data_IF_783640212426
#
_entry.id   IF_783640212426
#
_cell.length_a   1.000
_cell.length_b   1.000
_cell.length_c   1.000
_cell.angle_alpha   90.00
_cell.angle_beta   90.00
_cell.angle_gamma   90.00
#
_symmetry.space_group_name_H-M   'P 1'
#
loop_
_entity.id
_entity.type
_entity.pdbx_description
1 polymer ?
#
# COMPACT_ATOMS: atom_id res chain seq x y z
N UNK A 1 24.00 4.36 11.37
CA UNK A 1 22.72 3.56 11.47
C UNK A 1 22.77 2.37 10.59
N UNK A 2 21.80 2.59 9.27
CA UNK A 2 22.23 1.75 8.16
C UNK A 2 23.14 0.44 8.06
N UNK A 3 24.51 1.25 7.59
CA UNK A 3 25.66 1.50 7.43
C UNK A 3 26.64 0.47 8.49
N UNK A 4 25.94 1.17 10.14
CA UNK A 4 26.69 0.04 10.81
C UNK A 4 25.58 -1.50 11.11
N UNK A 5 24.36 -1.47 10.97
CA UNK A 5 23.79 -2.32 11.24
C UNK A 5 24.45 -3.06 9.72
N UNK A 6 24.28 -3.04 8.65
CA UNK A 6 24.94 -4.08 7.21
C UNK A 6 26.46 -4.72 7.60
N UNK A 7 27.16 -3.80 8.78
CA UNK A 7 28.59 -4.00 8.68
C UNK A 7 28.77 -4.83 10.26
N UNK A 8 27.53 -4.99 10.71
CA UNK A 8 27.46 -6.23 12.20
C UNK A 8 26.82 -7.04 11.09
N UNK A 9 25.74 -7.19 10.37
CA UNK A 9 25.28 -8.28 10.00
C UNK A 9 26.66 -9.29 9.43
N UNK A 10 27.19 -8.38 8.35
CA UNK A 10 28.21 -9.15 7.53
C UNK A 10 29.02 -9.85 8.49
N UNK A 11 29.46 -9.17 9.73
CA UNK A 11 30.55 -10.05 10.71
C UNK A 11 29.92 -10.99 11.27
N UNK A 12 28.77 -11.24 11.68
CA UNK A 12 27.71 -12.52 12.23
C UNK A 12 27.97 -13.53 11.09
N UNK A 13 27.47 -13.50 9.62
CA UNK A 13 27.67 -14.13 8.82
C UNK A 13 28.97 -14.79 8.48
N UNK A 14 30.09 -14.15 8.82
CA UNK A 14 31.31 -14.16 8.65
C UNK A 14 31.76 -15.13 9.62
N UNK A 15 31.40 -14.89 11.14
CA UNK A 15 31.73 -15.50 11.92
C UNK A 15 30.96 -16.70 11.89
N UNK A 16 29.55 -17.16 11.48
CA UNK A 16 28.85 -18.64 11.78
C UNK A 16 29.60 -19.44 10.60
N UNK A 17 30.65 -18.86 9.57
CA UNK A 17 30.82 -19.53 8.51
C UNK A 17 32.63 -20.38 9.28
N UNK A 18 32.70 -20.22 10.41
CA UNK A 18 33.70 -20.22 11.03
C UNK A 18 33.49 -21.80 11.95
N UNK A 19 32.04 -21.93 11.89
CA UNK A 19 31.77 -23.13 12.93
C UNK A 19 31.53 -24.69 12.43
N UNK A 20 32.39 -25.30 12.76
CA UNK A 20 31.53 -26.88 12.01
C UNK A 20 30.61 -27.38 12.28
N UNK A 21 30.00 -28.28 11.15
CA UNK A 21 29.01 -29.09 11.37
C UNK A 21 29.23 -30.35 12.25
N UNK A 22 28.87 -30.73 12.90
CA UNK A 22 28.92 -31.80 13.92
C UNK A 22 27.90 -33.03 13.18
N UNK A 23 28.63 -34.09 13.60
CA UNK A 23 27.96 -35.20 13.32
C UNK A 23 27.03 -36.01 14.74
N UNK A 24 26.07 -36.93 13.86
CA UNK A 24 25.12 -37.76 14.93
C UNK A 24 25.98 -38.43 16.06
N UNK A 25 27.26 -38.80 15.85
CA UNK A 25 28.15 -39.25 17.01
C UNK A 25 28.70 -38.33 17.86
N UNK A 26 29.47 -37.29 17.28
CA UNK A 26 29.67 -36.10 18.03
C UNK A 26 28.70 -35.65 18.82
N UNK A 27 27.31 -35.46 18.58
CA UNK A 27 26.47 -34.76 19.08
C UNK A 27 26.41 -35.79 20.61
N UNK A 28 26.03 -36.90 20.31
CA UNK A 28 25.75 -38.61 21.70
C UNK A 28 27.20 -37.68 22.35
N UNK A 29 28.21 -37.69 21.94
CA UNK A 29 29.47 -38.13 22.82
C UNK A 29 29.30 -36.14 24.19
N UNK A 30 29.27 -35.52 22.81
CA UNK A 30 28.81 -33.86 23.47
C UNK A 30 27.99 -34.11 24.79
N UNK A 31 26.95 -34.97 24.57
CA UNK A 31 25.19 -34.90 25.26
C UNK A 31 25.97 -35.62 26.56
N UNK A 32 26.79 -36.71 26.66
CA UNK A 32 27.28 -37.13 27.67
C UNK A 32 28.37 -36.25 28.45
N UNK A 33 28.45 -35.49 28.08
CA UNK A 33 28.84 -34.00 28.97
C UNK A 33 28.31 -33.15 29.51
N UNK A 34 27.41 -32.73 28.38
CA UNK A 34 25.87 -31.75 28.61
C UNK A 34 25.55 -32.51 30.09
N UNK A 35 25.65 -33.75 30.15
CA UNK A 35 24.54 -34.11 31.45
C UNK A 35 25.69 -34.14 32.70
N UNK A 36 27.05 -34.27 32.35
CA UNK A 36 27.53 -33.93 33.95
C UNK A 36 27.60 -32.11 34.06
N UNK A 37 26.74 -31.68 32.97
CA UNK A 37 27.17 -29.69 33.20
C UNK A 37 27.74 -29.23 32.82
N UNK A 38 28.51 -29.57 31.99
CA UNK A 38 30.03 -29.29 31.01
C UNK A 38 28.88 -28.26 29.81
N UNK A 39 29.45 -26.68 30.66
CA UNK A 39 29.20 -25.95 29.52
C UNK A 39 29.88 -25.46 28.13
N UNK A 40 30.88 -26.17 27.92
CA UNK A 40 31.57 -25.77 26.55
C UNK A 40 31.05 -26.77 25.52
N UNK A 41 30.75 -28.15 26.00
CA UNK A 41 30.07 -28.83 25.16
C UNK A 41 28.59 -27.83 24.64
N UNK A 42 27.97 -27.36 25.73
CA UNK A 42 26.70 -26.97 25.40
C UNK A 42 26.75 -25.94 24.23
N UNK A 43 27.57 -25.05 25.05
CA UNK A 43 27.92 -24.00 23.83
C UNK A 43 28.38 -24.19 22.31
N UNK A 44 29.10 -25.44 22.08
CA UNK A 44 29.69 -26.03 20.86
C UNK A 44 28.70 -26.65 19.98
N UNK A 45 27.21 -27.55 21.17
CA UNK A 45 26.02 -27.51 20.25
C UNK A 45 25.18 -26.29 19.63
N UNK A 46 25.92 -25.37 20.57
CA UNK A 46 24.59 -24.26 20.34
C UNK A 46 25.42 -23.53 18.73
N UNK A 47 26.36 -23.34 18.90
CA UNK A 47 27.37 -22.76 18.20
C UNK A 47 27.40 -23.44 16.52
N UNK A 48 27.45 -24.58 16.87
CA UNK A 48 27.61 -25.27 15.32
C UNK A 48 26.07 -25.69 14.65
N UNK A 49 25.04 -25.45 15.12
CA UNK A 49 23.86 -24.88 14.90
C UNK A 49 22.88 -23.53 14.64
N UNK A 50 23.60 -22.92 14.54
CA UNK A 50 22.95 -21.35 14.31
C UNK A 50 22.61 -21.53 12.91
N UNK A 51 23.56 -21.98 11.99
CA UNK A 51 23.18 -21.70 10.67
C UNK A 51 21.41 -22.34 10.79
N UNK A 52 20.90 -23.26 11.09
CA UNK A 52 19.74 -23.48 11.04
C UNK A 52 18.81 -22.70 11.89
N UNK A 53 19.27 -21.87 12.93
CA UNK A 53 18.23 -20.19 13.52
C UNK A 53 18.44 -19.66 12.07
N UNK A 54 19.49 -19.26 11.12
CA UNK A 54 19.15 -18.08 9.96
C UNK A 54 18.63 -18.49 9.17
N UNK A 55 18.32 -19.93 9.13
CA UNK A 55 17.37 -20.38 7.51
C UNK A 55 16.01 -20.85 7.79
N UNK A 56 15.69 -20.49 9.10
CA UNK A 56 13.83 -20.80 9.97
C UNK A 56 14.02 -19.02 9.74
N UNK A 57 15.04 -18.10 10.28
CA UNK A 57 14.54 -16.73 10.57
C UNK A 57 14.30 -16.27 9.15
N UNK A 58 15.09 -16.53 7.94
CA UNK A 58 15.14 -16.31 6.64
C UNK A 58 13.49 -16.42 6.12
N UNK A 59 13.47 -17.54 6.58
CA UNK A 59 12.13 -17.96 6.17
C UNK A 59 10.54 -17.36 6.17
N UNK A 60 10.95 -17.06 7.79
CA UNK A 60 9.71 -16.59 8.07
C UNK A 60 9.65 -14.93 7.65
N UNK A 61 11.01 -14.37 7.48
CA UNK A 61 10.69 -13.01 7.01
C UNK A 61 10.96 -12.82 5.85
N UNK A 62 10.91 -13.87 5.09
CA UNK A 62 10.05 -13.95 3.52
C UNK A 62 8.87 -13.92 3.67
N UNK A 63 8.10 -14.43 4.68
CA UNK A 63 6.75 -14.54 4.87
C UNK A 63 5.59 -13.74 4.70
N UNK A 64 6.85 -13.31 6.29
CA UNK A 64 5.74 -11.54 6.58
C UNK A 64 6.06 -10.25 5.84
N UNK A 65 6.63 -10.37 5.06
CA UNK A 65 6.73 -9.24 3.91
C UNK A 65 6.60 -7.69 3.32
N UNK A 66 4.78 -8.11 4.55
CA UNK A 66 4.13 -7.34 5.09
C UNK A 66 4.12 -6.26 6.34
N UNK A 67 5.32 -6.56 6.90
CA UNK A 67 5.04 -5.86 8.34
C UNK A 67 6.57 -5.54 8.46
N UNK A 68 7.00 -4.16 8.47
CA UNK A 68 8.19 -3.47 8.48
C UNK A 68 8.25 -3.24 9.72
N UNK A 69 7.66 -4.24 10.45
CA UNK A 69 7.98 -3.37 12.28
C UNK A 69 9.16 -4.95 12.68
N UNK A 70 9.68 -6.15 12.35
CA UNK A 70 9.96 -7.22 12.41
C UNK A 70 11.58 -6.96 12.10
N UNK A 71 12.68 -7.07 12.42
CA UNK A 71 14.15 -7.02 11.68
C UNK A 71 14.65 -8.70 11.81
N UNK A 72 15.31 -9.00 10.60
CA UNK A 72 15.54 -10.39 10.78
C UNK A 72 16.35 -10.81 11.68
N UNK A 73 17.65 -9.61 12.57
CA UNK A 73 18.19 -9.52 13.62
C UNK A 73 17.15 -9.76 14.85
N UNK A 74 16.31 -9.60 15.35
CA UNK A 74 15.35 -10.26 16.38
C UNK A 74 15.06 -11.69 16.37
N UNK A 75 14.47 -11.99 15.03
CA UNK A 75 14.49 -12.99 14.69
C UNK A 75 14.98 -14.08 14.74
N UNK A 76 16.53 -13.87 13.97
CA UNK A 76 17.42 -14.85 14.65
C UNK A 76 17.57 -14.80 16.10
N UNK A 77 17.74 -13.90 17.06
CA UNK A 77 17.74 -13.67 18.55
C UNK A 77 16.74 -14.89 19.23
N UNK A 78 15.83 -14.40 18.67
CA UNK A 78 14.69 -15.37 19.44
C UNK A 78 14.45 -16.75 18.98
N UNK A 79 14.89 -17.04 17.70
CA UNK A 79 15.82 -18.18 17.03
C UNK A 79 16.84 -19.10 17.90
N UNK A 80 17.82 -18.46 18.28
CA UNK A 80 18.76 -19.03 18.98
C UNK A 80 18.19 -19.12 20.58
N UNK A 81 17.08 -18.33 21.09
CA UNK A 81 16.33 -18.68 22.56
C UNK A 81 15.91 -19.99 22.18
N UNK A 82 15.59 -20.17 21.28
CA UNK A 82 14.19 -21.56 20.72
C UNK A 82 15.39 -22.55 20.85
N UNK A 83 16.30 -22.10 20.19
CA UNK A 83 17.29 -23.09 20.07
C UNK A 83 18.17 -23.91 21.53
N UNK A 84 18.53 -23.27 22.41
CA UNK A 84 19.24 -22.98 23.66
C UNK A 84 18.38 -24.05 24.42
N UNK A 85 16.57 -23.58 23.85
CA UNK A 85 16.02 -24.60 24.99
C UNK A 85 15.81 -26.10 24.21
N UNK A 86 15.84 -26.01 23.35
CA UNK A 86 15.97 -27.59 22.36
C UNK A 86 17.30 -28.26 22.97
N UNK A 87 18.50 -27.58 23.23
CA UNK A 87 19.37 -28.06 23.26
C UNK A 87 19.45 -28.27 25.15
N UNK A 88 18.81 -27.60 25.61
CA UNK A 88 18.57 -27.66 26.86
C UNK A 88 17.83 -29.44 27.29
N UNK A 89 16.69 -29.63 26.60
CA UNK A 89 15.80 -30.83 26.89
C UNK A 89 16.14 -31.98 25.42
N UNK A 90 17.07 -31.85 25.31
CA UNK A 90 17.53 -32.98 24.02
C UNK A 90 17.68 -34.38 24.65
N UNK A 91 17.05 -35.41 24.25
CA UNK A 91 17.88 -36.62 25.07
C UNK A 91 18.17 -37.20 23.38
N UNK A 92 19.85 -37.57 23.54
CA UNK A 92 20.18 -38.48 22.68
C UNK A 92 20.05 -40.08 22.67
N UNK A 93 19.45 -40.42 23.35
CA UNK A 93 18.63 -42.04 23.59
C UNK A 93 17.53 -42.16 22.75
N UNK A 94 17.01 -41.34 22.78
CA UNK A 94 15.57 -40.98 21.53
C UNK A 94 16.83 -41.02 20.15
N UNK A 95 16.31 -41.94 19.43
CA UNK A 95 17.05 -41.66 17.63
C UNK A 95 17.08 -41.39 16.71
N UNK A 96 16.47 -39.81 17.10
CA UNK A 96 16.24 -38.62 16.45
C UNK A 96 16.96 -37.64 16.23
N UNK A 97 17.65 -36.95 14.78
CA UNK A 97 18.74 -36.32 14.94
C UNK A 97 18.13 -34.77 15.45
N UNK A 98 19.27 -34.33 16.29
CA UNK A 98 18.94 -32.82 17.22
C UNK A 98 18.70 -31.91 16.23
N UNK A 99 18.90 -31.58 14.73
CA UNK A 99 18.51 -30.51 14.03
C UNK A 99 16.89 -30.51 13.53
N UNK A 100 16.12 -32.35 13.71
CA UNK A 100 14.80 -32.29 13.58
C UNK A 100 13.84 -31.87 14.83
N UNK A 101 14.75 -32.46 16.04
CA UNK A 101 13.96 -31.43 17.03
C UNK A 101 14.24 -30.41 17.32
N UNK A 102 15.67 -29.51 17.42
CA UNK A 102 15.45 -28.36 17.16
C UNK A 102 15.04 -27.39 16.36
N UNK A 103 14.32 -28.00 15.82
CA UNK A 103 13.08 -27.19 14.71
C UNK A 103 12.33 -26.78 15.39
N UNK A 104 11.63 -27.59 16.07
CA UNK A 104 10.16 -27.65 16.71
C UNK A 104 10.43 -26.67 17.14
N UNK A 105 11.49 -26.20 18.15
CA UNK A 105 11.47 -25.58 19.31
C UNK A 105 12.42 -24.12 18.77
N UNK A 106 13.20 -24.27 17.50
CA UNK A 106 13.42 -22.78 17.02
C UNK A 106 12.05 -22.11 16.09
N UNK A 107 11.09 -22.74 15.45
CA UNK A 107 10.21 -22.09 15.00
C UNK A 107 8.92 -21.95 15.59
N UNK A 108 9.24 -22.72 17.39
CA UNK A 108 8.38 -22.21 18.09
C UNK A 108 8.15 -20.78 18.72
N UNK A 109 9.47 -20.60 18.72
CA UNK A 109 10.29 -19.28 19.82
C UNK A 109 10.17 -18.13 18.73
N UNK A 110 10.31 -18.24 17.47
CA UNK A 110 10.52 -17.11 16.10
C UNK A 110 8.52 -16.65 16.26
N UNK A 111 7.61 -17.80 16.10
CA UNK A 111 6.24 -17.65 15.78
C UNK A 111 5.45 -16.95 16.89
N UNK A 112 6.20 -17.29 18.34
CA UNK A 112 5.05 -16.53 19.50
C UNK A 112 6.09 -15.30 19.68
N UNK A 113 7.31 -14.78 18.90
CA UNK A 113 7.46 -13.55 19.07
C UNK A 113 7.24 -12.81 17.56
N UNK A 114 6.94 -13.18 16.61
CA UNK A 114 5.96 -12.52 15.76
C UNK A 114 4.61 -12.41 16.24
N UNK A 115 4.28 -13.15 17.29
CA UNK A 115 2.33 -12.73 17.91
C UNK A 115 2.68 -11.87 18.26
N UNK A 116 3.78 -11.74 19.52
CA UNK A 116 4.00 -10.58 20.35
C UNK A 116 4.28 -9.27 19.99
N UNK A 117 4.99 -9.31 18.92
CA UNK A 117 5.84 -7.97 18.62
C UNK A 117 5.46 -7.49 17.23
N UNK A 118 4.99 -8.41 16.21
CA UNK A 118 4.52 -8.11 14.96
C UNK A 118 3.66 -7.35 14.83
N UNK A 119 3.00 -6.83 15.54
CA UNK A 119 1.45 -6.05 15.35
C UNK A 119 1.71 -4.96 16.55
N UNK A 120 1.48 -3.58 15.96
CA UNK A 120 1.54 -2.08 16.55
C UNK A 120 0.15 -3.02 17.66
N UNK A 121 -0.76 -3.16 17.38
CA UNK A 121 -1.88 -3.49 18.51
C UNK A 121 -1.90 -5.45 18.70
N UNK A 122 -1.84 -5.61 19.35
CA UNK A 122 -1.86 -6.92 19.78
C UNK A 122 -2.96 -8.02 19.64
N UNK A 123 -2.62 -8.56 19.07
CA UNK A 123 -3.71 -9.62 18.60
C UNK A 123 -3.53 -11.27 19.21
N UNK A 124 -4.55 -11.64 19.13
CA UNK A 124 -4.97 -12.90 19.71
C UNK A 124 -4.08 -14.16 18.65
N UNK A 125 -3.38 -15.06 19.28
CA UNK A 125 -2.41 -15.86 18.29
C UNK A 125 -3.65 -16.48 17.47
N UNK A 126 -5.06 -17.48 17.45
CA UNK A 126 -5.98 -17.81 17.00
C UNK A 126 -6.37 -17.11 15.71
N UNK A 127 -6.13 -15.66 16.21
CA UNK A 127 -7.00 -14.62 15.25
C UNK A 127 -5.88 -14.65 13.98
N UNK A 128 -4.55 -14.25 14.00
CA UNK A 128 -3.25 -13.81 13.68
C UNK A 128 -3.26 -15.28 12.53
N UNK A 129 -3.96 -16.88 13.22
CA UNK A 129 -3.74 -17.46 12.10
C UNK A 129 -5.32 -17.82 11.30
N UNK A 130 -6.22 -17.56 11.62
CA UNK A 130 -6.88 -17.30 10.73
C UNK A 130 -6.81 -16.43 9.47
N UNK A 131 -6.39 -15.04 10.18
CA UNK A 131 -5.93 -14.16 9.29
C UNK A 131 -4.67 -14.38 7.62
N UNK A 132 -4.00 -15.15 8.41
CA UNK A 132 -3.22 -15.63 7.37
C UNK A 132 -3.70 -17.09 6.77
N UNK A 133 -4.49 -17.88 6.91
CA UNK A 133 -5.12 -18.77 6.32
C UNK A 133 -5.76 -18.02 4.87
N UNK A 134 -6.79 -17.06 5.29
CA UNK A 134 -7.53 -16.45 4.40
C UNK A 134 -6.33 -15.57 3.68
N UNK A 135 -5.63 -14.74 3.94
CA UNK A 135 -4.63 -14.24 3.00
C UNK A 135 -3.71 -14.95 2.35
N UNK A 136 -3.57 -16.44 2.66
CA UNK A 136 -3.25 -17.49 1.74
C UNK A 136 -3.73 -17.62 0.50
N UNK A 137 -5.28 -18.05 0.94
CA UNK A 137 -6.40 -18.12 0.17
C UNK A 137 -6.69 -16.97 -1.07
N UNK A 138 -6.70 -15.92 -0.63
CA UNK A 138 -6.80 -14.71 -0.64
C UNK A 138 -5.47 -14.72 -2.47
N UNK A 139 -4.62 -14.98 -1.76
CA UNK A 139 -3.37 -15.06 -2.91
C UNK A 139 -3.09 -15.93 -3.82
N UNK A 140 -3.76 -16.81 -3.67
CA UNK A 140 -3.90 -18.14 -4.49
C UNK A 140 -5.37 -17.87 -5.36
N UNK A 141 -6.24 -17.44 -5.12
CA UNK A 141 -7.22 -16.71 -6.08
C UNK A 141 -6.80 -15.68 -6.85
N UNK A 142 -5.53 -14.64 -6.06
CA UNK A 142 -5.46 -13.55 -6.99
C UNK A 142 -4.43 -14.17 -8.10
N UNK A 143 -3.77 -15.26 -7.89
CA UNK A 143 -2.44 -16.23 -8.64
C UNK A 143 -3.47 -16.72 -10.02
N UNK A 144 -4.44 -17.42 -9.48
CA UNK A 144 -5.65 -18.03 -10.30
C UNK A 144 -6.30 -17.33 -11.13
N UNK A 145 -6.63 -16.06 -10.74
CA UNK A 145 -8.10 -15.50 -11.68
C UNK A 145 -7.55 -14.68 -12.28
N UNK A 146 -6.34 -13.91 -11.43
CA UNK A 146 -5.75 -12.57 -12.11
C UNK A 146 -6.64 -11.45 -12.41
N UNK A 147 -7.74 -11.70 -10.81
CA UNK A 147 -8.52 -10.00 -10.73
C UNK A 147 -8.37 -10.18 -8.86
N UNK A 148 -8.81 -9.03 -8.45
CA UNK A 148 -8.94 -8.16 -7.08
C UNK A 148 -9.99 -9.53 -6.83
N UNK A 149 -9.49 -10.12 -5.65
CA UNK A 149 -10.56 -10.91 -4.84
C UNK A 149 -11.24 -10.34 -4.00
N UNK A 150 -12.67 -10.65 -3.66
CA UNK A 150 -13.68 -10.08 -2.39
C UNK A 150 -14.07 -11.09 -2.11
N UNK A 151 -14.91 -10.82 -0.92
CA UNK A 151 -15.20 -11.16 0.25
C UNK A 151 -15.73 -12.24 -0.17
N UNK A 152 -17.08 -11.82 -1.28
CA UNK A 152 -17.93 -13.57 -1.95
C UNK A 152 -17.18 -14.23 -2.73
N UNK A 153 -16.14 -14.00 -2.84
CA UNK A 153 -14.84 -14.68 -3.56
C UNK A 153 -14.25 -15.78 -2.54
N UNK A 154 -13.79 -15.53 -1.12
CA UNK A 154 -13.64 -15.97 -0.10
C UNK A 154 -14.99 -16.99 0.41
N UNK A 155 -15.80 -16.53 0.44
CA UNK A 155 -17.22 -17.28 1.32
C UNK A 155 -17.51 -18.16 0.53
N UNK A 156 -17.38 -18.23 -1.12
CA UNK A 156 -17.80 -19.41 -1.82
C UNK A 156 -16.34 -20.49 -1.37
N UNK A 157 -15.22 -20.35 -1.01
CA UNK A 157 -14.84 -21.31 -0.78
C UNK A 157 -15.03 -22.32 0.27
N UNK A 158 -16.13 -22.21 1.27
CA UNK A 158 -16.78 -22.37 2.32
C UNK A 158 -15.57 -23.31 3.00
N UNK A 159 -14.81 -22.22 3.68
CA UNK A 159 -13.53 -22.88 4.35
C UNK A 159 -13.08 -22.17 5.46
N UNK A 160 -13.92 -21.05 5.56
CA UNK A 160 -14.31 -19.90 6.68
C UNK A 160 -15.59 -19.41 7.15
N UNK A 161 -15.72 -18.97 7.73
CA UNK A 161 -16.88 -18.46 8.49
C UNK A 161 -17.20 -16.75 8.43
N UNK A 162 -18.19 -16.11 7.66
CA UNK A 162 -18.44 -15.30 7.48
C UNK A 162 -18.41 -13.68 8.53
N UNK A 163 -18.01 -14.24 9.76
CA UNK A 163 -17.46 -13.50 10.84
C UNK A 163 -15.90 -13.12 11.03
N UNK A 164 -15.45 -14.16 10.34
CA UNK A 164 -13.88 -14.18 10.04
C UNK A 164 -13.27 -13.69 8.67
N UNK A 165 -14.14 -14.01 7.97
CA UNK A 165 -14.16 -13.32 6.71
C UNK A 165 -14.27 -11.26 6.85
N UNK A 166 -15.39 -11.16 7.59
CA UNK A 166 -15.33 -9.51 7.78
C UNK A 166 -14.67 -9.23 8.38
N UNK A 167 -13.88 -9.81 9.79
CA UNK A 167 -12.86 -9.37 10.68
C UNK A 167 -11.86 -9.08 9.75
N UNK A 168 -11.40 -9.67 8.90
CA UNK A 168 -9.94 -10.10 8.24
C UNK A 168 -9.92 -8.80 7.12
N UNK A 169 -11.12 -8.18 6.47
CA UNK A 169 -11.32 -7.25 5.65
C UNK A 169 -11.11 -5.77 6.52
N UNK A 170 -11.83 -5.59 7.48
CA UNK A 170 -12.30 -4.57 9.06
C UNK A 170 -11.49 -4.07 9.28
N UNK A 171 -10.10 -5.25 9.75
CA UNK A 171 -9.33 -5.66 11.23
C UNK A 171 -7.83 -5.01 10.38
N UNK A 172 -8.05 -4.83 9.41
CA UNK A 172 -6.34 -4.83 8.33
C UNK A 172 -6.01 -3.24 8.92
N UNK A 173 -5.23 -2.92 9.95
CA UNK A 173 -4.81 -1.88 10.23
C UNK A 173 -4.16 -1.29 9.70
N UNK A 174 -4.38 0.00 8.32
CA UNK A 174 -3.77 0.57 7.98
C UNK A 174 -3.15 2.09 9.52
N UNK A 175 -2.12 0.97 10.20
CA UNK A 175 -1.24 1.54 11.31
C UNK A 175 -0.26 2.52 10.51
N UNK A 176 -0.24 4.02 10.46
CA UNK A 176 0.70 5.17 9.38
C UNK A 176 0.61 5.81 10.65
N UNK A 177 2.41 5.43 10.41
CA UNK A 177 3.03 6.62 11.24
C UNK A 177 3.14 8.11 11.03
N UNK A 178 2.73 8.96 12.26
CA UNK A 178 2.70 9.82 12.11
C UNK A 178 3.36 10.59 11.43
N UNK A 179 4.44 10.51 11.78
CA UNK A 179 5.55 10.98 11.46
C UNK A 179 5.71 11.34 9.68
N UNK A 180 5.16 10.50 9.31
CA UNK A 180 5.89 9.99 7.56
C UNK A 180 5.00 10.95 6.66
N UNK A 181 3.71 11.21 7.79
CA UNK A 181 2.70 12.06 6.59
C UNK A 181 2.47 13.67 7.43
N UNK A 182 3.07 14.50 6.49
CA UNK A 182 3.06 15.84 6.72
C UNK A 182 1.76 16.49 6.87
N UNK A 183 0.66 15.81 6.56
CA UNK A 183 -0.31 16.29 6.19
C UNK A 183 -1.74 15.49 7.05
N UNK A 184 -1.52 15.06 8.39
CA UNK A 184 -2.55 14.46 9.29
C UNK A 184 -3.55 15.28 9.65
N UNK A 185 -4.25 15.59 9.22
CA UNK A 185 -5.51 16.32 9.53
C UNK A 185 -6.11 16.14 11.04
N UNK A 186 -5.14 16.48 11.73
CA UNK A 186 -5.96 16.90 13.30
C UNK A 186 -7.03 16.83 13.25
N UNK A 187 -8.43 16.68 13.67
CA UNK A 187 -9.61 17.12 13.81
C UNK A 187 -9.60 18.45 14.64
N UNK A 188 -8.79 18.60 15.10
CA UNK A 188 -8.56 19.65 15.95
C UNK A 188 -8.09 21.40 15.81
N UNK A 189 -7.76 21.45 14.64
CA UNK A 189 -7.77 22.72 14.10
C UNK A 189 -8.94 23.15 12.58
N UNK A 190 -10.10 23.22 13.15
CA UNK A 190 -11.19 23.20 12.01
C UNK A 190 -11.28 24.61 12.55
N UNK A 191 -10.63 25.74 11.77
CA UNK A 191 -10.87 27.07 12.33
C UNK A 191 -12.74 27.48 11.81
N UNK A 192 -13.60 27.82 12.52
CA UNK A 192 -15.00 28.21 11.91
C UNK A 192 -15.32 28.42 10.80
N UNK A 193 -14.51 29.76 10.33
CA UNK A 193 -14.18 30.10 9.09
C UNK A 193 -14.19 28.84 7.92
N UNK A 194 -13.07 28.06 7.68
CA UNK A 194 -13.44 27.19 6.78
C UNK A 194 -14.24 26.45 6.27
N UNK A 195 -15.32 26.03 7.28
CA UNK A 195 -16.38 25.25 7.28
C UNK A 195 -17.23 26.14 5.98
N UNK A 196 -17.55 27.54 6.24
CA UNK A 196 -19.01 28.12 5.31
C UNK A 196 -17.98 28.85 4.38
N UNK A 197 -16.86 28.60 3.98
CA UNK A 197 -16.58 28.33 2.39
C UNK A 197 -16.49 26.73 1.83
N UNK A 198 -15.83 26.07 3.05
CA UNK A 198 -16.59 24.34 2.10
C UNK A 198 -18.26 24.07 1.74
N UNK A 199 -18.85 24.98 2.20
CA UNK A 199 -20.24 25.06 2.18
C UNK A 199 -20.67 25.31 1.26
N UNK A 200 -20.57 26.57 1.18
CA UNK A 200 -20.80 27.59 -0.21
C UNK A 200 -20.01 27.15 -1.30
N UNK A 201 -19.09 26.37 -1.54
CA UNK A 201 -18.62 25.53 -2.62
C UNK A 201 -19.04 24.33 -3.18
N UNK A 202 -19.87 23.47 -1.50
CA UNK A 202 -20.96 22.37 -1.48
C UNK A 202 -21.92 22.92 -2.47
N UNK A 203 -22.50 23.82 -1.55
CA UNK A 203 -23.95 24.43 -2.75
C UNK A 203 -23.68 24.59 -3.85
N UNK A 204 -23.03 25.56 -4.92
CA UNK A 204 -22.36 25.05 -5.70
C UNK A 204 -22.58 24.28 -6.14
N UNK A 205 -21.64 23.09 -6.06
CA UNK A 205 -21.78 21.80 -6.86
C UNK A 205 -22.71 21.04 -6.69
N UNK A 206 -24.01 21.10 -6.00
CA UNK A 206 -25.36 20.55 -6.02
C UNK A 206 -26.46 21.40 -6.76
N UNK A 207 -25.53 22.71 -7.40
CA UNK A 207 -26.67 23.10 -8.53
C UNK A 207 -26.44 22.08 -9.88
N UNK A 208 -25.25 21.24 -10.03
CA UNK A 208 -25.22 20.97 -11.10
C UNK A 208 -26.09 19.24 -11.59
N UNK A 209 -26.21 19.15 -10.52
CA UNK A 209 -26.83 17.82 -9.95
C UNK A 209 -28.51 18.27 -10.33
N UNK A 210 -29.22 17.32 -11.04
CA UNK A 210 -30.51 17.25 -11.63
C UNK A 210 -31.21 16.84 -10.28
N UNK A 211 -32.25 17.59 -10.46
CA UNK A 211 -33.67 17.84 -8.81
C UNK A 211 -33.81 16.46 -8.07
N UNK A 212 -34.15 15.31 -9.18
CA UNK A 212 -33.64 13.74 -8.45
C UNK A 212 -32.90 13.71 -7.65
N UNK A 213 -31.43 13.85 -8.16
CA UNK A 213 -30.07 13.41 -7.54
C UNK A 213 -29.96 14.18 -6.45
N UNK A 214 -30.09 15.63 -6.53
CA UNK A 214 -29.81 16.61 -5.01
C UNK A 214 -30.63 16.27 -4.53
N UNK A 215 -31.99 15.90 -4.65
CA UNK A 215 -33.31 15.29 -3.23
C UNK A 215 -32.81 13.93 -2.59
N UNK A 216 -32.31 13.08 -3.56
CA UNK A 216 -31.73 11.88 -2.96
C UNK A 216 -30.39 12.18 -2.39
N UNK A 217 -29.46 12.56 -2.68
CA UNK A 217 -27.94 13.15 -2.05
C UNK A 217 -28.62 13.92 -0.62
N UNK A 218 -29.59 14.99 -0.75
CA UNK A 218 -30.02 15.57 0.58
C UNK A 218 -30.19 15.11 1.21
N UNK A 219 -31.36 13.78 1.81
CA UNK A 219 -31.79 12.87 2.38
C UNK A 219 -30.78 12.14 2.51
N UNK A 220 -29.95 11.38 2.03
CA UNK A 220 -28.50 10.20 2.51
C UNK A 220 -27.55 11.39 3.37
N UNK A 221 -27.21 12.66 3.32
CA UNK A 221 -26.24 13.18 3.89
C UNK A 221 -26.74 14.52 4.82
N UNK A 222 -27.88 14.63 4.90
CA UNK A 222 -28.86 15.52 5.74
C UNK A 222 -27.97 17.24 5.33
N UNK A 223 -28.41 16.94 3.96
CA UNK A 223 -27.27 18.44 3.50
C UNK A 223 -29.09 19.35 3.44
N UNK A 224 -28.51 20.13 4.00
CA UNK A 224 -29.44 21.99 4.08
C UNK A 224 -31.15 21.94 4.42
N UNK A 225 -30.85 20.98 5.42
CA UNK A 225 -31.96 21.36 6.98
C UNK A 225 -31.34 20.98 8.21
N UNK A 226 -31.85 21.91 8.95
CA UNK A 226 -31.19 21.82 9.84
C UNK A 226 -32.01 20.60 11.09
N UNK A 227 -33.00 20.19 10.94
CA UNK A 227 -34.11 19.78 11.27
C UNK A 227 -34.04 17.65 11.47
N UNK A 228 -33.25 17.26 10.45
CA UNK A 228 -33.28 15.92 10.53
C UNK A 228 -32.03 14.90 10.57
N UNK A 229 -32.21 13.38 10.54
CA UNK A 229 -30.88 12.77 10.58
C UNK A 229 -31.04 12.45 9.23
N UNK A 230 -29.48 11.59 9.11
CA UNK A 230 -29.60 11.40 7.88
C UNK A 230 -29.88 9.63 7.84
N UNK A 231 -30.86 9.49 6.69
CA UNK A 231 -31.72 8.61 6.11
C UNK A 231 -30.90 6.98 5.11
N UNK A 232 -30.99 6.04 5.74
CA UNK A 232 -30.60 5.13 5.33
C UNK A 232 -31.31 4.84 3.52
N UNK A 233 -30.81 4.26 2.76
CA UNK A 233 -30.90 4.13 1.16
C UNK A 233 -32.49 3.37 1.26
N UNK A 234 -32.94 2.59 2.34
CA UNK A 234 -33.89 2.33 2.60
C UNK A 234 -34.95 3.49 3.26
N UNK A 235 -35.00 3.79 3.60
CA UNK A 235 -35.57 4.98 4.38
C UNK A 235 -36.41 6.17 3.50
N UNK A 236 -35.16 6.42 2.20
CA UNK A 236 -35.05 7.13 1.31
C UNK A 236 -36.25 6.25 0.18
N UNK A 237 -35.84 5.16 -0.31
CA UNK A 237 -36.54 4.07 -1.04
C UNK A 237 -38.07 4.31 -1.13
N UNK A 238 -38.45 4.16 0.31
CA UNK A 238 -39.79 4.43 1.12
C UNK A 238 -40.39 6.07 1.03
N UNK A 239 -39.61 6.65 1.07
CA UNK A 239 -40.17 8.17 0.97
C UNK A 239 -40.41 8.83 -0.30
N UNK A 240 -39.55 8.13 -1.25
CA UNK A 240 -39.47 8.72 -3.06
C UNK A 240 -40.21 7.61 -3.59
N UNK A 241 -40.39 6.38 -2.56
CA UNK A 241 -41.67 5.57 -3.76
C UNK A 241 -40.68 4.79 -5.15
N UNK A 242 -39.18 4.62 -4.41
CA UNK A 242 -38.27 3.99 -5.55
C UNK A 242 -37.57 2.60 -5.16
N UNK A 243 -37.35 1.61 -6.21
CA UNK A 243 -36.36 0.52 -5.36
C UNK A 243 -35.03 1.09 -4.68
N UNK A 244 -34.59 0.35 -3.88
CA UNK A 244 -33.38 0.64 -3.18
C UNK A 244 -32.60 0.75 -4.24
N UNK A 245 -32.15 -0.09 -5.03
CA UNK A 245 -31.29 -0.44 -6.41
C UNK A 245 -31.76 0.92 -7.20
N UNK A 246 -32.64 1.76 -7.46
CA UNK A 246 -32.95 2.95 -7.84
C UNK A 246 -32.56 4.18 -7.53
N UNK A 247 -32.85 3.74 -5.98
CA UNK A 247 -31.84 5.13 -5.15
C UNK A 247 -30.66 4.76 -5.46
N UNK A 248 -29.69 3.60 -5.26
CA UNK A 248 -28.03 3.86 -5.29
C UNK A 248 -27.49 4.02 -6.74
N UNK A 249 -28.59 3.97 -7.78
CA UNK A 249 -28.45 4.10 -9.56
C UNK A 249 -28.34 5.70 -9.26
N UNK A 250 -29.10 6.19 -8.67
CA UNK A 250 -29.21 7.87 -8.69
C UNK A 250 -27.97 8.18 -7.81
N UNK A 251 -27.64 7.94 -6.51
CA UNK A 251 -26.84 8.71 -5.79
C UNK A 251 -25.40 8.19 -5.85
N UNK A 252 -25.24 6.73 -7.04
CA UNK A 252 -23.94 6.63 -8.00
C UNK A 252 -23.54 7.51 -9.00
N UNK A 253 -24.37 7.76 -9.40
CA UNK A 253 -24.37 8.86 -10.47
C UNK A 253 -24.17 10.52 -10.32
N UNK A 254 -24.84 10.74 -8.80
CA UNK A 254 -24.84 11.96 -8.53
C UNK A 254 -23.63 12.28 -8.14
N UNK A 255 -22.65 11.63 -7.42
CA UNK A 255 -21.50 11.22 -6.78
C UNK A 255 -20.23 11.45 -8.07
N UNK A 256 -20.91 10.56 -9.42
CA UNK A 256 -19.67 10.76 -10.32
C UNK A 256 -19.58 11.95 -10.58
N UNK A 257 -20.88 12.56 -10.83
CA UNK A 257 -20.71 14.23 -11.24
C UNK A 257 -20.01 14.95 -10.32
N UNK A 258 -20.37 14.94 -9.09
CA UNK A 258 -19.62 15.84 -8.37
C UNK A 258 -17.96 15.67 -7.99
N UNK A 259 -17.33 13.97 -8.12
CA UNK A 259 -16.03 13.86 -8.65
C UNK A 259 -15.70 14.68 -9.57
N UNK A 260 -16.16 13.78 -10.88
CA UNK A 260 -15.73 14.66 -11.76
C UNK A 260 -15.32 16.31 -11.84
N UNK A 261 -15.96 17.21 -11.17
CA UNK A 261 -16.26 18.47 -10.91
C UNK A 261 -14.79 19.13 -10.01
N UNK A 262 -15.20 17.92 -8.79
CA UNK A 262 -13.81 18.65 -7.52
C UNK A 262 -12.70 17.84 -8.45
N UNK A 263 -12.36 16.78 -9.15
CA UNK A 263 -11.25 16.56 -9.83
C UNK A 263 -10.70 17.48 -10.90
N UNK A 264 -11.56 18.38 -11.46
CA UNK A 264 -11.45 19.31 -12.52
C UNK A 264 -10.53 20.64 -12.00
N UNK A 265 -11.27 20.45 -11.07
CA UNK A 265 -10.70 21.87 -9.63
C UNK A 265 -9.27 21.58 -9.83
N UNK A 266 -8.73 20.53 -9.82
CA UNK A 266 -7.09 20.28 -9.08
C UNK A 266 -6.27 19.92 -10.44
N UNK A 267 -7.10 20.31 -11.92
CA UNK A 267 -6.23 20.26 -12.91
C UNK A 267 -6.62 21.74 -13.44
N UNK A 268 -6.16 22.75 -13.19
CA UNK A 268 -6.45 24.05 -13.53
C UNK A 268 -5.78 23.92 -15.47
N UNK A 269 -6.66 24.19 -16.04
CA UNK A 269 -6.26 24.24 -17.80
C UNK A 269 -5.09 25.29 -18.31
N UNK A 270 -4.04 24.44 -18.92
CA UNK A 270 -3.35 25.25 -19.01
C UNK A 270 -3.55 26.63 -19.87
N UNK A 271 -5.08 26.20 -20.96
CA UNK A 271 -5.18 27.81 -21.48
C UNK A 271 -5.33 28.94 -20.39
N UNK A 272 -5.98 28.75 -18.82
CA UNK A 272 -6.72 29.28 -17.91
C UNK A 272 -5.31 29.91 -17.43
N UNK A 273 -3.96 29.35 -16.79
CA UNK A 273 -3.17 29.97 -16.64
C UNK A 273 -2.22 30.80 -17.70
N UNK A 274 -2.46 31.07 -19.10
CA UNK A 274 -1.81 31.94 -20.00
C UNK A 274 -2.92 33.05 -20.06
N UNK A 275 -4.33 32.86 -19.56
CA UNK A 275 -5.03 33.95 -19.69
C UNK A 275 -5.03 34.63 -18.78
N UNK A 276 -4.45 34.54 -17.37
CA UNK A 276 -3.71 35.15 -16.17
C UNK A 276 -2.24 36.26 -16.76
N UNK A 277 -2.06 35.76 -17.77
CA UNK A 277 -0.48 36.38 -17.71
C UNK A 277 0.65 35.80 -17.37
N UNK A 278 0.43 34.39 -16.84
CA UNK A 278 1.46 32.94 -16.21
C UNK A 278 2.32 32.59 -17.18
N UNK A 279 3.46 32.60 -17.37
CA UNK A 279 5.04 31.96 -18.04
C UNK A 279 4.55 30.39 -18.34
N UNK A 280 4.31 29.63 -19.25
CA UNK A 280 4.41 28.39 -19.38
C UNK A 280 5.56 27.61 -19.62
N UNK A 281 6.17 26.66 -19.26
CA UNK A 281 7.63 26.37 -19.32
C UNK A 281 7.28 24.86 -19.67
N UNK A 282 7.84 25.25 -21.31
CA UNK A 282 7.93 22.83 -21.90
C UNK A 282 9.33 22.79 -21.66
N UNK A 283 9.22 22.04 -21.13
CA UNK A 283 10.47 20.89 -21.75
C UNK A 283 10.87 19.60 -22.66
N UNK A 284 11.53 19.70 -23.47
CA UNK A 284 11.70 18.93 -24.77
C UNK A 284 12.80 18.03 -25.00
N UNK A 285 13.20 17.11 -25.18
CA UNK A 285 14.74 16.56 -25.62
C UNK A 285 15.52 17.02 -27.00
N UNK A 286 16.05 17.98 -27.31
CA UNK A 286 16.41 18.44 -28.33
C UNK A 286 17.97 17.55 -28.48
N UNK A 287 18.21 16.72 -29.82
CA UNK A 287 19.34 16.03 -29.91
C UNK A 287 20.27 15.16 -28.71
N UNK A 288 19.22 14.98 -27.76
CA UNK A 288 19.97 14.06 -26.79
C UNK A 288 20.09 15.01 -25.31
N UNK A 289 19.91 16.34 -25.59
CA UNK A 289 19.59 17.63 -24.12
C UNK A 289 18.49 17.75 -23.85
N UNK A 290 18.44 17.83 -23.05
CA UNK A 290 16.77 18.09 -22.63
C UNK A 290 17.14 19.64 -22.34
N UNK A 291 16.05 20.36 -22.80
CA UNK A 291 16.22 22.09 -23.55
C UNK A 291 14.34 22.01 -23.01
N UNK A 292 14.35 23.87 -22.94
CA UNK A 292 13.11 24.22 -22.36
C UNK A 292 12.29 25.58 -23.14
N UNK A 293 11.65 25.87 -23.16
CA UNK A 293 10.59 26.78 -24.50
C UNK A 293 10.24 27.76 -23.01
N UNK A 294 9.53 28.77 -22.86
CA UNK A 294 8.65 29.83 -22.37
C UNK A 294 7.72 30.21 -23.47
N UNK A 295 6.38 30.05 -23.04
CA UNK A 295 5.32 30.82 -23.81
C UNK A 295 4.56 31.91 -22.68
N UNK A 296 4.07 33.35 -23.09
CA UNK A 296 3.86 34.04 -22.42
C UNK A 296 2.27 35.06 -23.04
N UNK A 297 1.65 34.52 -23.70
CA UNK A 297 0.81 35.38 -24.60
C UNK A 297 -0.65 34.48 -25.31
N UNK A 298 -1.79 35.45 -25.07
CA UNK A 298 -2.60 34.57 -25.23
C UNK A 298 -2.85 34.60 -26.50
N UNK A 299 -2.81 35.39 -27.43
CA UNK A 299 -3.11 36.07 -28.66
C UNK A 299 -2.46 35.04 -29.95
N UNK A 300 -1.27 34.93 -29.48
CA UNK A 300 -0.62 33.41 -30.29
C UNK A 300 -1.33 32.11 -30.22
N UNK A 301 -2.09 31.63 -29.13
CA UNK A 301 -2.77 30.60 -29.05
C UNK A 301 -4.51 30.70 -29.94
N UNK A 302 -4.92 32.33 -29.58
CA UNK A 302 -6.14 32.59 -30.02
C UNK A 302 -5.96 32.81 -31.70
N UNK A 303 -5.25 33.43 -32.64
CA UNK A 303 -4.97 33.61 -33.87
C UNK A 303 -4.60 32.29 -34.73
N UNK A 304 -4.21 31.10 -34.38
CA UNK A 304 -4.10 29.58 -34.84
C UNK A 304 -5.17 29.32 -34.77
N UNK A 305 -6.14 29.16 -33.72
CA UNK A 305 -7.41 28.29 -33.49
C UNK A 305 -8.42 29.14 -34.67
N UNK A 306 -8.17 30.02 -35.65
CA UNK A 306 -9.02 30.18 -36.01
C UNK A 306 -9.10 29.77 -38.15
N UNK A 307 -7.91 28.84 -38.19
CA UNK A 307 -6.92 28.00 -38.84
C UNK A 307 -7.49 26.90 -38.93
N UNK A 308 -8.30 26.03 -39.99
CA UNK A 308 -8.53 24.77 -39.79
C UNK A 308 -7.82 23.85 -40.36
N UNK A 309 -6.61 23.40 -40.14
CA UNK A 309 -5.81 22.56 -40.54
C UNK A 309 -5.36 21.49 -39.57
N UNK A 310 -4.61 20.41 -40.09
CA UNK A 310 -4.05 19.62 -39.06
C UNK A 310 -2.86 19.58 -38.25
N UNK A 311 -2.27 20.72 -38.64
CA UNK A 311 -1.12 21.34 -38.20
C UNK A 311 -1.96 22.02 -36.54
N UNK A 312 -2.99 22.20 -36.84
CA UNK A 312 -3.78 23.36 -35.66
C UNK A 312 -3.97 22.30 -34.22
N UNK A 313 -4.55 20.49 -35.07
CA UNK A 313 -5.09 19.78 -34.11
C UNK A 313 -3.95 19.17 -32.98
N UNK A 314 -2.39 18.96 -34.10
CA UNK A 314 -1.94 18.55 -33.25
C UNK A 314 -1.26 19.35 -32.38
N UNK A 315 -1.00 21.10 -32.12
CA UNK A 315 -0.85 21.50 -31.53
C UNK A 315 -1.60 22.01 -30.17
N UNK A 316 -2.88 21.83 -30.63
CA UNK A 316 -4.01 21.50 -29.40
C UNK A 316 -4.07 20.55 -29.10
N UNK A 317 -3.31 19.44 -29.02
CA UNK A 317 -3.62 18.09 -28.41
C UNK A 317 -2.24 18.10 -27.67
N UNK A 318 -0.99 19.28 -27.65
CA UNK A 318 0.32 19.61 -26.83
C UNK A 318 -0.20 20.24 -25.96
N UNK A 319 -0.92 21.27 -26.03
CA UNK A 319 -1.70 22.24 -24.92
C UNK A 319 -2.37 21.56 -24.18
N UNK A 320 -3.40 21.50 -24.49
CA UNK A 320 -4.39 20.70 -23.54
C UNK A 320 -3.95 19.36 -22.82
N UNK A 321 -2.50 18.51 -23.54
CA UNK A 321 -1.66 17.72 -22.54
C UNK A 321 -2.37 16.17 -22.68
N UNK A 322 -2.97 15.92 -24.09
CA UNK A 322 -2.60 14.74 -24.77
C UNK A 322 -1.49 14.10 -25.36
N UNK A 323 -1.64 12.78 -25.17
CA UNK A 323 -0.31 11.97 -25.43
C UNK A 323 -0.63 12.03 -26.96
N UNK A 324 0.85 12.50 -27.69
CA UNK A 324 1.24 12.03 -28.71
C UNK A 324 2.95 12.20 -28.71
N UNK A 325 3.98 10.87 -29.11
CA UNK A 325 4.83 11.11 -29.22
C UNK A 325 5.33 11.76 -30.85
N UNK A 326 5.72 12.92 -30.57
CA UNK A 326 5.98 14.08 -32.08
C UNK A 326 7.59 14.15 -32.32
N UNK A 327 8.14 13.19 -33.60
CA UNK A 327 9.44 13.87 -33.61
C UNK A 327 9.91 15.13 -33.76
N UNK A 328 11.43 15.34 -33.27
CA UNK A 328 11.98 16.80 -33.38
C UNK A 328 11.97 17.58 -34.67
N UNK A 329 12.12 16.66 -35.88
CA UNK A 329 11.81 17.64 -37.22
C UNK A 329 10.37 17.77 -37.64
N UNK A 330 9.60 17.28 -36.53
CA UNK A 330 8.08 17.81 -37.05
C UNK A 330 7.68 18.39 -36.56
N UNK A 331 8.27 18.92 -34.91
CA UNK A 331 8.09 19.87 -34.17
C UNK A 331 8.63 21.62 -34.69
N UNK A 332 9.69 20.77 -34.92
CA UNK A 332 10.24 22.38 -36.10
C UNK A 332 10.12 22.72 -37.28
N UNK A 333 9.51 22.01 -37.89
CA UNK A 333 8.63 22.29 -39.18
C UNK A 333 7.34 23.21 -38.62
N UNK A 334 7.05 22.43 -37.90
CA UNK A 334 5.62 23.15 -37.34
C UNK A 334 6.04 24.51 -36.74
N UNK A 335 7.24 24.52 -36.14
CA UNK A 335 7.75 26.11 -35.75
C UNK A 335 7.73 27.14 -36.88
N UNK A 336 9.13 26.16 -37.45
CA UNK A 336 9.38 27.58 -38.81
C UNK A 336 8.53 27.82 -39.45
N UNK A 337 7.00 27.02 -39.70
CA UNK A 337 6.16 27.43 -40.40
C UNK A 337 5.14 28.54 -39.74
N UNK A 338 5.00 28.05 -38.87
CA UNK A 338 4.74 29.27 -37.54
C UNK A 338 5.56 30.65 -37.90
N UNK A 339 6.74 30.95 -37.64
CA UNK A 339 7.43 31.92 -37.81
C UNK A 339 7.35 32.84 -39.32
N UNK A 340 6.83 32.15 -40.68
CA UNK A 340 6.80 32.13 -41.75
C UNK A 340 5.48 32.45 -42.69
N UNK A 341 4.61 32.10 -41.69
CA UNK A 341 3.02 32.36 -42.22
C UNK A 341 2.34 33.60 -41.40
N UNK A 342 3.16 34.41 -40.45
CA UNK A 342 3.04 35.42 -39.71
C UNK A 342 3.18 37.05 -40.20
N UNK A 343 3.55 36.81 -41.80
CA UNK A 343 4.25 38.29 -42.22
C UNK A 343 3.30 38.35 -43.08
#
# INVERSE_FOLDING_TARGET
MNHEKQIINKKYYQDLSKFDILTNHEIKDLYILINQNDKTAFNKIITSNLKLVVHFAKQYKSILQKSDAIELDDLISEGNIGLMEAARRYNSDFNVKFSYYASFWIKRAITEFIIKAGSTIRSPHNKIMSDNKIAKAVNELYQKNQYEVFENDIEALNQFSTSEINHYFFSKPNTVRIEDETNINCPFDIEESDIDEKKNKLKHYMEYLNPQERKVIRMLYNYGSEQDESMTTQQVSEELNLTRQRINEIKLNALKKLKEKTTSTKKMNRYELLKKNETMTFQFVKNGILSSMILRDIEIYEAYNAIDDDITKELRYIILGEKYELSVKRIEQIIYNMNNNIK
#
